data_IF_579590971827
#
_entry.id   IF_579590971827
#
_cell.length_a   1.000
_cell.length_b   1.000
_cell.length_c   1.000
_cell.angle_alpha   90.00
_cell.angle_beta   90.00
_cell.angle_gamma   90.00
#
_symmetry.space_group_name_H-M   'P 1'
#
loop_
_entity.id
_entity.type
_entity.pdbx_description
1 polymer ?
#
# COMPACT_ATOMS: atom_id res chain seq x y z
N UNK A 1 -35.90 -8.31 -36.89
CA UNK A 1 -34.96 -8.55 -35.97
C UNK A 1 -34.13 -7.43 -35.74
N UNK A 2 -34.67 -6.82 -34.68
CA UNK A 2 -33.94 -7.41 -33.35
C UNK A 2 -33.01 -7.76 -32.95
N UNK A 3 -31.96 -7.16 -32.13
CA UNK A 3 -30.71 -6.56 -32.48
C UNK A 3 -29.93 -5.49 -32.96
N UNK A 4 -30.45 -4.15 -32.57
CA UNK A 4 -29.65 -3.13 -32.07
C UNK A 4 -28.76 -3.41 -31.45
N UNK A 5 -27.56 -3.24 -31.89
CA UNK A 5 -25.77 -3.25 -31.34
C UNK A 5 -25.80 -2.32 -30.52
N UNK A 6 -26.11 -2.41 -28.94
CA UNK A 6 -25.50 -1.76 -27.93
C UNK A 6 -23.70 -2.13 -27.96
N UNK A 7 -22.87 -1.06 -28.22
CA UNK A 7 -22.07 -1.17 -28.27
C UNK A 7 -21.39 -0.92 -26.62
N UNK A 8 -21.70 -2.06 -25.96
CA UNK A 8 -20.88 -1.95 -24.66
C UNK A 8 -19.85 -1.76 -24.20
N UNK A 9 -19.54 -0.52 -24.35
CA UNK A 9 -17.69 0.10 -24.06
C UNK A 9 -17.68 0.37 -22.59
N UNK A 10 -16.88 -0.77 -22.74
CA UNK A 10 -16.03 -0.50 -21.25
C UNK A 10 -15.71 1.08 -20.94
N UNK A 11 -16.60 1.66 -20.55
CA UNK A 11 -16.30 2.98 -20.04
C UNK A 11 -15.32 2.67 -18.49
N UNK A 12 -14.20 3.29 -18.64
CA UNK A 12 -13.46 3.48 -17.33
C UNK A 12 -14.29 4.31 -16.16
N UNK A 13 -15.21 3.69 -15.27
CA UNK A 13 -15.68 4.40 -14.70
C UNK A 13 -14.73 4.46 -13.07
N UNK A 14 -14.58 5.40 -13.07
CA UNK A 14 -14.00 6.44 -12.26
C UNK A 14 -14.84 5.80 -10.65
N UNK A 15 -14.26 5.37 -9.24
CA UNK A 15 -14.78 5.21 -8.12
C UNK A 15 -15.87 6.93 -7.74
N UNK A 16 -15.63 8.16 -8.72
CA UNK A 16 -16.25 8.96 -8.17
C UNK A 16 -17.90 8.42 -9.51
N UNK A 17 -17.58 8.01 -10.37
CA UNK A 17 -18.93 7.75 -11.23
C UNK A 17 -19.59 6.61 -10.78
N UNK A 18 -18.77 5.55 -10.20
CA UNK A 18 -19.42 4.59 -9.75
C UNK A 18 -21.21 4.37 -9.22
N UNK A 19 -22.43 4.18 -10.00
CA UNK A 19 -23.72 4.45 -9.97
C UNK A 19 -24.14 2.67 -9.14
N UNK A 20 -24.64 2.79 -8.26
CA UNK A 20 -25.16 1.56 -8.04
C UNK A 20 -26.84 1.39 -7.85
N UNK A 21 -27.44 1.83 -8.85
CA UNK A 21 -29.03 1.77 -9.23
C UNK A 21 -29.00 0.50 -10.11
N UNK A 22 -28.11 0.02 -10.81
CA UNK A 22 -28.72 -1.42 -11.29
C UNK A 22 -27.88 -2.69 -11.08
N UNK A 23 -28.22 -3.68 -10.59
CA UNK A 23 -27.41 -5.00 -10.39
C UNK A 23 -25.97 -4.95 -11.32
N UNK A 24 -26.03 -4.68 -12.70
CA UNK A 24 -24.79 -4.81 -13.44
C UNK A 24 -23.88 -3.62 -13.20
N UNK A 25 -24.27 -2.55 -12.46
CA UNK A 25 -23.67 -1.62 -12.59
C UNK A 25 -23.03 -1.64 -10.63
N UNK A 26 -23.65 -1.87 -10.18
CA UNK A 26 -23.16 -2.39 -8.48
C UNK A 26 -22.38 -3.80 -9.06
N UNK A 27 -22.19 -4.34 -9.64
CA UNK A 27 -21.25 -5.47 -10.05
C UNK A 27 -20.03 -4.76 -10.40
N UNK A 28 -19.85 -4.38 -11.40
CA UNK A 28 -18.91 -3.61 -12.05
C UNK A 28 -18.10 -2.30 -10.94
N UNK A 29 -19.68 -1.84 -9.99
CA UNK A 29 -18.70 -0.62 -8.79
C UNK A 29 -17.78 -1.79 -8.32
N UNK A 30 -18.29 -2.88 -7.56
CA UNK A 30 -17.48 -4.02 -6.60
C UNK A 30 -15.94 -3.93 -6.99
N UNK A 31 -15.97 -4.15 -8.65
CA UNK A 31 -14.79 -4.67 -9.21
C UNK A 31 -13.61 -3.10 -9.26
N UNK A 32 -14.41 -2.09 -9.29
CA UNK A 32 -13.54 -1.31 -9.34
C UNK A 32 -13.16 -0.46 -7.84
N UNK A 33 -14.11 -1.21 -6.95
CA UNK A 33 -13.58 -0.72 -5.77
C UNK A 33 -12.49 -2.15 -5.52
N UNK A 34 -12.49 -3.40 -5.54
CA UNK A 34 -11.78 -4.19 -5.24
C UNK A 34 -10.44 -4.10 -5.65
N UNK A 35 -10.36 -3.15 -6.73
CA UNK A 35 -8.70 -2.96 -7.07
C UNK A 35 -8.28 -1.61 -6.59
N UNK A 36 -9.13 -0.66 -6.36
CA UNK A 36 -8.74 0.61 -5.65
C UNK A 36 -8.41 -0.14 -4.73
N UNK A 37 -9.03 -0.30 -3.71
CA UNK A 37 -8.32 -1.38 -2.43
C UNK A 37 -6.91 -2.14 -2.27
N UNK A 38 -6.90 -3.21 -3.21
CA UNK A 38 -5.70 -3.97 -3.74
C UNK A 38 -4.38 -2.95 -3.77
N UNK A 39 -4.72 -1.63 -4.40
CA UNK A 39 -3.82 -0.30 -5.12
C UNK A 39 -3.13 0.16 -3.16
N UNK A 40 -4.02 0.48 -2.14
CA UNK A 40 -4.02 1.19 -1.27
C UNK A 40 -3.06 0.17 -0.34
N UNK A 41 -3.46 -1.52 -0.57
CA UNK A 41 -3.22 -2.03 0.23
C UNK A 41 -1.71 -2.70 -0.22
N UNK A 42 -1.25 -2.39 -1.35
CA UNK A 42 0.35 -2.13 -1.81
C UNK A 42 1.37 -1.15 -1.62
N UNK A 43 0.39 -0.05 -1.16
CA UNK A 43 1.01 0.90 -0.99
C UNK A 43 1.58 1.09 0.22
N UNK A 44 0.80 0.29 1.64
CA UNK A 44 0.68 0.25 3.08
C UNK A 44 1.73 -0.71 3.13
N UNK A 45 1.74 -1.50 2.39
CA UNK A 45 2.06 -2.95 2.50
C UNK A 45 3.78 -2.50 2.16
N UNK A 46 4.27 -1.96 1.10
CA UNK A 46 5.44 -0.89 0.88
C UNK A 46 5.73 -0.35 2.20
N UNK A 47 4.65 0.71 2.91
CA UNK A 47 5.23 1.33 4.01
C UNK A 47 5.30 0.90 4.68
N UNK A 48 4.58 -0.46 5.17
CA UNK A 48 5.22 -1.35 6.75
C UNK A 48 6.45 -1.98 6.11
N UNK A 49 6.67 -2.43 5.23
CA UNK A 49 8.15 -2.61 4.97
C UNK A 49 9.15 -1.95 5.15
N UNK A 50 9.15 -0.44 4.63
CA UNK A 50 9.81 0.30 4.83
C UNK A 50 10.14 1.04 6.22
N UNK A 51 8.90 0.56 7.17
CA UNK A 51 8.98 1.04 8.61
C UNK A 51 9.70 -0.10 9.23
N UNK A 52 9.71 -1.63 8.74
CA UNK A 52 10.51 -2.72 9.28
C UNK A 52 11.72 -2.40 8.66
N UNK A 53 12.30 -1.83 7.99
CA UNK A 53 13.67 -1.89 7.71
C UNK A 53 14.22 -0.23 8.35
N UNK A 54 13.43 0.99 9.35
CA UNK A 54 13.75 1.89 9.72
C UNK A 54 14.02 1.25 11.17
N UNK A 55 12.83 0.29 12.25
CA UNK A 55 13.19 -0.36 12.98
C UNK A 55 14.31 -0.78 13.23
N UNK A 56 14.47 -1.93 12.45
CA UNK A 56 15.93 -2.82 12.23
C UNK A 56 17.32 -1.94 12.22
N UNK A 57 17.14 -0.82 11.71
CA UNK A 57 18.10 0.10 10.96
C UNK A 57 18.15 1.19 12.43
N UNK A 58 16.99 1.32 13.17
CA UNK A 58 17.69 1.92 14.23
C UNK A 58 17.54 1.03 15.90
N UNK A 59 17.20 -0.46 15.83
CA UNK A 59 18.19 -1.16 16.73
C UNK A 59 19.27 -1.46 16.05
N UNK A 60 19.88 -1.59 15.30
CA UNK A 60 21.27 -1.51 14.58
C UNK A 60 22.29 -0.28 15.14
N UNK A 61 21.71 0.65 14.95
CA UNK A 61 22.39 1.94 15.42
C UNK A 61 22.39 2.09 16.69
N UNK A 62 21.53 1.87 17.70
CA UNK A 62 21.54 1.69 19.04
C UNK A 62 22.83 0.81 19.41
N UNK A 63 22.91 -0.48 18.65
CA UNK A 63 23.99 -1.56 19.53
C UNK A 63 25.03 -0.96 18.96
N UNK A 64 25.41 -0.48 17.73
CA UNK A 64 26.50 0.18 17.52
C UNK A 64 26.84 1.53 18.11
N UNK A 65 26.07 2.31 18.78
CA UNK A 65 26.00 3.31 20.05
C UNK A 65 26.81 2.82 21.17
N UNK A 66 26.06 1.80 21.39
CA UNK A 66 26.38 1.68 22.53
C UNK A 66 27.87 0.84 22.94
N UNK A 67 28.11 0.00 21.40
CA UNK A 67 29.53 -0.56 21.56
C UNK A 67 30.39 0.61 21.54
N UNK A 68 29.93 1.48 20.66
CA UNK A 68 30.88 2.81 20.25
C UNK A 68 31.35 3.53 21.91
N UNK A 69 30.35 3.52 22.58
CA UNK A 69 30.23 4.44 23.89
C UNK A 69 31.06 3.80 25.00
N UNK A 70 30.81 2.09 24.58
CA UNK A 70 31.75 0.84 25.88
C UNK A 70 33.21 1.04 25.43
N UNK A 71 33.64 1.03 23.87
CA UNK A 71 34.84 1.19 23.68
C UNK A 71 35.50 2.87 23.62
N UNK A 72 34.93 3.35 23.95
CA UNK A 72 35.41 5.10 24.23
C UNK A 72 35.72 4.78 25.96
N UNK A 73 35.52 4.05 26.26
CA UNK A 73 35.19 4.24 28.09
C UNK A 73 35.99 3.33 28.40
N UNK A 74 36.41 2.44 27.57
CA UNK A 74 37.55 1.46 27.61
C UNK A 74 39.26 1.94 27.16
N UNK A 75 38.91 2.73 26.33
CA UNK A 75 40.13 3.87 25.52
C UNK A 75 40.30 4.61 27.07
N UNK A 76 39.14 5.67 27.23
CA UNK A 76 39.61 6.64 28.09
C UNK A 76 39.73 6.27 29.98
N UNK A 77 39.60 4.97 30.31
CA UNK A 77 39.68 4.91 31.22
C UNK A 77 41.24 3.65 31.46
N UNK A 78 42.00 4.15 30.26
CA UNK A 78 43.55 3.97 30.43
C UNK A 78 44.86 4.96 29.98
#
# INVERSE_FOLDING_TARGET
AVFGTATVSSTKETISQTDVTNIDNAQNALAVIDKAIGTIDGVRSGLGATQNRLTTTADNLQNIQKNSTAARSTIQDV
#
